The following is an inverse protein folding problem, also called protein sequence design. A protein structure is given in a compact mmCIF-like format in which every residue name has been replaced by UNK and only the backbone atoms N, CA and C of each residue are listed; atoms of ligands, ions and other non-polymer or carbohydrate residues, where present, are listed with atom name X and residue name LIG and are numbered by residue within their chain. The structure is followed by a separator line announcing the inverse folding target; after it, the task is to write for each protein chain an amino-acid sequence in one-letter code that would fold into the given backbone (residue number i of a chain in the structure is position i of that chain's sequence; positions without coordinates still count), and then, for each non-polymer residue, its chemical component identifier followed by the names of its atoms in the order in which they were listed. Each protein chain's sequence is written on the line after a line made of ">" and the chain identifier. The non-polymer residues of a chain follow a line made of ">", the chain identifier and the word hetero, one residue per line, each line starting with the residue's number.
data_IF_196852885030
#
_entry.id   IF_196852885030
#
_cell.length_a   1.000
_cell.length_b   1.000
_cell.length_c   1.000
_cell.angle_alpha   90.00
_cell.angle_beta   90.00
_cell.angle_gamma   90.00
#
_symmetry.space_group_name_H-M   'P 1'
#
loop_
_entity.id
_entity.type
_entity.pdbx_description
1 polymer ?
#
# COMPACT_ATOMS: atom_id res chain seq x y z
N UNK A 1 5.97 1.67 -0.27
CA UNK A 1 6.11 1.23 1.58
C UNK A 1 7.24 0.41 2.01
N UNK A 2 7.87 1.12 3.11
CA UNK A 2 9.95 0.10 3.71
C UNK A 2 9.57 -0.56 4.63
N UNK A 3 9.38 -1.61 4.51
CA UNK A 3 9.48 -2.34 6.09
C UNK A 3 10.85 -2.26 6.06
N UNK A 4 11.59 -2.72 7.47
CA UNK A 4 12.66 -2.82 8.59
C UNK A 4 12.81 -3.30 9.58
N UNK A 5 13.43 -4.24 10.03
CA UNK A 5 13.31 -5.14 11.48
C UNK A 5 11.88 -5.10 12.18
N UNK A 6 11.00 -4.95 10.94
CA UNK A 6 9.05 -5.28 11.64
C UNK A 6 8.57 -3.93 11.74
N UNK A 7 9.32 -2.52 11.23
CA UNK A 7 8.62 -1.36 11.42
C UNK A 7 8.61 -0.94 10.01
N UNK A 8 7.83 0.04 9.88
CA UNK A 8 7.59 0.86 8.75
C UNK A 8 8.37 2.06 8.88
N UNK A 9 9.49 1.99 7.96
CA UNK A 9 10.34 2.84 7.86
C UNK A 9 9.99 4.43 6.71
N UNK A 10 9.57 3.93 6.08
CA UNK A 10 8.54 4.91 4.88
C UNK A 10 7.36 4.53 4.27
N UNK A 11 6.55 5.41 3.87
CA UNK A 11 5.35 5.41 3.42
C UNK A 11 5.45 6.55 2.75
N UNK A 12 4.89 6.46 1.32
CA UNK A 12 4.47 7.59 0.42
C UNK A 12 3.29 8.20 0.72
N UNK A 13 3.31 9.65 0.89
CA UNK A 13 1.92 10.47 0.72
C UNK A 13 0.89 10.25 -0.17
N UNK A 14 -0.42 9.96 -0.07
CA UNK A 14 -1.53 10.07 -0.98
C UNK A 14 -1.12 11.11 -1.52
N UNK A 15 -1.39 11.41 -2.92
CA UNK A 15 -1.35 12.48 -3.84
C UNK A 15 -2.80 12.35 -4.25
N UNK A 16 -3.71 13.71 -3.82
CA UNK A 16 -5.26 13.77 -4.37
C UNK A 16 -5.22 15.50 -4.29
N UNK A 17 -6.50 15.78 -5.02
CA UNK A 17 -6.84 16.81 -5.00
C UNK A 17 -7.93 17.02 -4.19
N UNK A 18 -8.69 16.17 -3.96
CA UNK A 18 -10.01 15.87 -2.82
C UNK A 18 -10.02 14.15 -2.63
N UNK A 19 -10.47 13.81 -1.65
CA UNK A 19 -11.04 12.66 -0.99
C UNK A 19 -11.48 11.70 -2.19
N UNK A 20 -10.53 10.90 -2.61
CA UNK A 20 -11.29 9.84 -3.50
C UNK A 20 -11.09 10.71 -4.87
N UNK A 21 -10.17 11.71 -5.10
CA UNK A 21 -10.19 12.13 -6.58
C UNK A 21 -8.53 12.28 -6.91
N UNK A 22 -7.69 11.21 -6.99
CA UNK A 22 -6.49 11.32 -7.32
C UNK A 22 -5.87 12.17 -7.83
N UNK A 23 -4.46 12.54 -7.59
CA UNK A 23 -3.64 12.95 -9.35
C UNK A 23 -3.67 11.94 -9.90
N UNK A 24 -3.65 12.17 -11.32
CA UNK A 24 -3.64 11.24 -12.39
C UNK A 24 -3.17 11.88 -14.05
N UNK A 25 -2.36 11.24 -14.74
CA UNK A 25 -2.14 11.39 -16.28
C UNK A 25 -3.34 10.85 -16.53
N UNK A 26 -3.67 11.44 -17.58
CA UNK A 26 -4.68 11.09 -18.74
C UNK A 26 -4.32 11.60 -20.67
N UNK A 27 -4.98 11.44 -21.38
CA UNK A 27 -4.49 12.03 -22.61
C UNK A 27 -5.48 13.11 -23.31
N UNK A 28 -6.39 13.95 -21.93
CA UNK A 28 -6.99 14.47 -22.14
C UNK A 28 -6.35 16.03 -21.54
N UNK A 29 -6.90 17.32 -21.67
CA UNK A 29 -6.57 18.31 -21.27
C UNK A 29 -6.65 18.36 -19.72
N UNK A 30 -6.93 17.58 -18.91
CA UNK A 30 -7.54 18.01 -17.42
C UNK A 30 -6.59 17.13 -16.82
N UNK A 31 -5.39 16.70 -17.41
CA UNK A 31 -4.62 15.87 -16.61
C UNK A 31 -3.38 16.42 -15.61
N UNK A 32 -3.13 15.47 -14.55
CA UNK A 32 -1.87 16.49 -14.06
C UNK A 32 -0.80 16.32 -14.68
N UNK A 33 0.59 17.02 -14.89
CA UNK A 33 1.72 17.05 -15.58
C UNK A 33 2.60 16.01 -14.83
N UNK A 34 3.10 15.39 -15.61
CA UNK A 34 4.42 14.50 -14.67
C UNK A 34 5.30 14.71 -14.20
N UNK A 35 5.24 16.19 -14.00
CA UNK A 35 6.17 17.19 -13.03
C UNK A 35 5.21 17.07 -11.94
N UNK A 36 4.12 17.23 -11.67
CA UNK A 36 3.73 17.06 -10.25
C UNK A 36 3.52 15.63 -9.39
N UNK A 37 4.39 14.97 -10.15
CA UNK A 37 4.93 13.52 -9.32
C UNK A 37 6.30 13.75 -8.33
N UNK A 38 5.50 13.72 -7.03
CA UNK A 38 6.57 13.66 -5.88
C UNK A 38 7.90 12.31 -5.79
N UNK A 39 9.07 13.26 -5.70
CA UNK A 39 10.56 12.46 -5.76
C UNK A 39 10.37 12.55 -4.52
N UNK A 40 11.14 11.29 -4.13
CA UNK A 40 11.47 10.81 -2.91
C UNK A 40 12.92 9.91 -3.16
N UNK A 41 13.90 10.21 -2.44
CA UNK A 41 15.22 9.27 -2.20
C UNK A 41 15.07 8.71 -0.58
N UNK A 42 14.81 7.20 -0.30
CA UNK A 42 14.83 6.36 0.73
C UNK A 42 16.23 5.56 0.95
N UNK A 43 17.03 5.79 1.68
CA UNK A 43 18.13 4.95 1.79
C UNK A 43 17.73 3.51 2.29
N UNK A 44 18.19 2.19 1.72
CA UNK A 44 17.93 0.91 1.81
C UNK A 44 18.85 0.11 2.35
N UNK A 45 18.73 -0.62 2.81
CA UNK A 45 19.79 -1.80 3.70
C UNK A 45 19.26 -3.76 3.22
N UNK A 46 20.12 -3.95 3.42
CA UNK A 46 19.90 -5.35 2.84
C UNK A 46 18.97 -5.84 4.26
N UNK A 47 17.81 -6.96 3.89
CA UNK A 47 16.90 -7.05 4.95
C UNK A 47 15.41 -6.30 4.77
N UNK A 48 15.70 -5.56 4.19
CA UNK A 48 14.18 -4.26 4.13
C UNK A 48 13.71 -4.90 2.66
N UNK A 49 12.46 -4.64 2.83
CA UNK A 49 11.64 -5.23 2.46
C UNK A 49 10.84 -4.01 2.43
N UNK A 50 10.74 -4.00 0.50
CA UNK A 50 9.78 -2.61 -0.27
C UNK A 50 8.02 -3.37 -1.05
N UNK A 51 7.80 -2.58 -0.37
CA UNK A 51 6.05 -3.18 -0.79
C UNK A 51 5.61 -1.98 -1.56
N UNK A 52 4.96 -2.21 -2.95
CA UNK A 52 4.43 -0.94 -3.67
C UNK A 52 2.94 -1.78 -3.95
N UNK A 53 1.69 -0.73 -4.71
CA UNK A 53 0.22 -1.49 -4.99
C UNK A 53 -0.33 -0.25 -5.11
N UNK A 54 -1.36 -0.40 -5.37
CA UNK A 54 -2.60 0.41 -5.64
C UNK A 54 -3.32 0.95 -4.61
N UNK A 55 -4.00 1.76 -4.86
CA UNK A 55 -5.24 2.30 -3.61
C UNK A 55 -5.59 0.97 -3.42
N UNK A 56 -6.32 0.31 -4.11
CA UNK A 56 -7.11 -1.23 -3.46
C UNK A 56 -6.12 -1.64 -2.51
N UNK A 57 -4.81 -1.56 -2.51
CA UNK A 57 -4.12 -2.42 -1.18
C UNK A 57 -4.25 -2.03 -0.31
N UNK A 58 -3.81 0.13 -0.56
CA UNK A 58 -3.88 0.94 0.95
C UNK A 58 -5.10 1.35 1.60
N UNK A 59 -6.40 1.63 0.86
CA UNK A 59 -7.55 1.38 1.04
C UNK A 59 -8.46 0.55 2.20
N UNK A 60 -7.93 -0.59 2.47
CA UNK A 60 -8.16 -1.66 2.64
C UNK A 60 -7.08 -2.29 3.97
N UNK A 61 -6.10 -1.90 4.00
CA UNK A 61 -4.98 -2.53 5.00
C UNK A 61 -4.49 -1.26 5.50
N UNK A 62 -4.47 -1.19 6.85
CA UNK A 62 -3.49 -0.53 7.71
C UNK A 62 -1.60 -0.99 7.69
N UNK A 63 -1.28 -0.19 7.69
CA UNK A 63 0.18 -0.03 7.86
C UNK A 63 0.49 -1.56 8.78
N UNK A 64 0.56 -1.84 9.85
CA UNK A 64 0.33 -2.90 10.41
C UNK A 64 -0.04 -4.09 10.57
N UNK A 65 -0.57 -3.94 9.63
CA UNK A 65 -1.61 -5.42 9.05
C UNK A 65 -0.64 -5.84 8.23
N UNK A 66 -0.32 -4.83 7.00
CA UNK A 66 0.52 -5.09 6.30
C UNK A 66 1.79 -5.63 6.91
N UNK A 67 2.87 -5.15 7.82
CA UNK A 67 3.99 -5.29 8.70
C UNK A 67 3.70 -6.81 8.90
N UNK A 68 2.61 -6.65 9.90
CA UNK A 68 2.71 -8.37 10.46
C UNK A 68 2.92 -9.56 9.24
N UNK A 69 1.88 -9.22 7.92
CA UNK A 69 2.13 -10.57 7.12
C UNK A 69 3.86 -10.32 6.52
N UNK A 70 4.47 -8.86 6.37
CA UNK A 70 5.55 -8.84 5.89
C UNK A 70 6.72 -9.79 7.03
N UNK A 71 6.58 -9.50 8.27
CA UNK A 71 7.04 -10.24 9.42
C UNK A 71 7.15 -12.14 9.75
N UNK A 72 5.52 -12.20 9.64
CA UNK A 72 5.34 -13.46 9.44
C UNK A 72 5.51 -14.36 8.10
N UNK A 73 6.11 -13.47 7.02
CA UNK A 73 6.48 -14.02 6.03
C UNK A 73 7.95 -14.64 5.76
N UNK A 74 8.95 -13.18 6.39
CA UNK A 74 10.53 -13.38 6.40
C UNK A 74 11.03 -14.57 7.54
N UNK A 75 10.03 -14.68 8.71
CA UNK A 75 10.32 -15.60 9.91
C UNK A 75 9.69 -17.65 9.02
N UNK A 76 8.72 -17.08 8.45
CA UNK A 76 8.45 -18.45 7.87
C UNK A 76 9.49 -19.09 6.54
N UNK A 77 10.33 -18.30 6.35
CA UNK A 77 11.14 -18.33 4.99
C UNK A 77 10.59 -17.94 3.55
N UNK A 78 9.30 -16.93 3.39
CA UNK A 78 8.74 -17.18 2.10
C UNK A 78 9.18 -16.16 1.73
N UNK A 79 9.17 -16.60 0.00
CA UNK A 79 9.57 -15.42 -0.96
C UNK A 79 9.07 -14.09 -1.34
N UNK A 80 9.58 -13.30 -1.84
CA UNK A 80 8.58 -12.01 -2.16
C UNK A 80 7.71 -12.41 -2.83
N UNK A 81 7.30 -13.03 -3.91
CA UNK A 81 6.02 -13.39 -4.67
C UNK A 81 4.99 -14.18 -3.38
N UNK A 82 5.28 -15.22 -2.65
CA UNK A 82 4.30 -15.51 -1.57
C UNK A 82 3.64 -14.47 -0.41
N UNK A 83 4.60 -13.35 -0.25
CA UNK A 83 4.25 -12.49 0.54
C UNK A 83 3.48 -11.73 -0.13
N UNK A 84 3.75 -11.27 -1.44
CA UNK A 84 2.59 -10.25 -2.16
C UNK A 84 1.22 -11.09 -2.64
N UNK A 85 1.38 -12.35 -2.56
CA UNK A 85 0.25 -12.76 -2.50
C UNK A 85 -0.77 -12.87 -1.24
N UNK A 86 -0.52 -12.99 -0.28
CA UNK A 86 -1.07 -12.88 0.95
C UNK A 86 -1.62 -12.00 1.39
N UNK A 87 -0.73 -10.60 1.18
CA UNK A 87 -0.73 -9.12 0.94
C UNK A 87 -2.10 -8.69 0.53
N UNK A 88 -1.86 -9.50 -0.96
CA UNK A 88 -3.15 -9.09 -1.89
C UNK A 88 -4.64 -9.90 -1.67
N UNK A 89 -4.10 -11.26 -0.93
CA UNK A 89 -5.38 -12.15 -0.77
C UNK A 89 -6.01 -11.11 0.95
N UNK A 90 -5.10 -10.97 1.72
CA UNK A 90 -5.19 -10.49 2.80
C UNK A 90 -6.27 -9.16 2.63
N UNK A 91 -5.87 -7.97 1.83
CA UNK A 91 -6.33 -6.96 1.16
C UNK A 91 -7.62 -7.30 0.69
N UNK A 92 -8.37 -7.94 0.10
CA UNK A 92 -9.10 -8.31 -0.96
C UNK A 92 -10.26 -9.08 0.17
N UNK A 93 -9.58 -9.39 1.21
CA UNK A 93 -10.85 -10.06 2.60
C UNK A 93 -11.39 -9.08 2.99
N UNK A 94 -10.26 -7.55 3.22
CA UNK A 94 -11.31 -6.31 3.68
C UNK A 94 -11.50 -5.95 2.96
N UNK A 95 -11.35 -5.81 1.83
CA UNK A 95 -11.66 -4.92 0.55
C UNK A 95 -13.58 -5.83 0.71
N UNK A 96 -13.95 -6.78 1.19
CA UNK A 96 -15.05 -7.18 1.27
C UNK A 96 -16.42 -7.18 2.77
N UNK A 97 -15.13 -6.61 3.61
CA UNK A 97 -15.96 -6.76 4.87
C UNK A 97 -16.60 -5.43 4.56
N UNK A 98 -17.86 -6.16 5.08
CA UNK A 98 -18.55 -4.51 5.00
C UNK A 98 -19.13 -3.74 6.75
N UNK A 99 -18.37 -4.91 7.66
CA UNK A 99 -18.31 -4.20 9.46
C UNK A 99 -17.22 -3.71 9.89
N UNK A 100 -16.38 -3.92 8.85
CA UNK A 100 -15.01 -3.46 9.80
C UNK A 100 -14.27 -2.43 9.13
N UNK A 101 -13.91 -1.50 9.92
CA UNK A 101 -12.93 -0.38 9.45
C UNK A 101 -12.13 -0.19 8.69
N UNK A 102 -11.91 -0.21 7.94
CA UNK A 102 -10.46 0.10 6.69
C UNK A 102 -10.25 1.78 6.73
N UNK A 103 -8.70 1.90 5.99
CA UNK A 103 -8.17 3.09 6.08
C UNK A 103 -9.08 4.15 5.33
N UNK A 104 -9.63 3.10 4.01
CA UNK A 104 -10.56 4.36 3.16
C UNK A 104 -11.67 4.37 4.40
N UNK A 105 -12.53 3.96 4.54
CA UNK A 105 -13.82 4.21 5.28
C UNK A 105 -13.59 5.07 6.57
N UNK A 106 -12.47 5.28 7.02
CA UNK A 106 -11.70 6.14 8.33
C UNK A 106 -11.83 7.81 7.58
N UNK A 107 -10.65 7.54 6.45
CA UNK A 107 -10.83 8.59 5.27
C UNK A 107 -11.69 9.35 5.08
N UNK A 108 -13.15 8.26 4.26
CA UNK A 108 -14.53 8.58 3.90
C UNK A 108 -15.19 9.76 5.12
N UNK A 109 -14.82 8.82 6.28
CA UNK A 109 -15.80 9.79 7.37
C UNK A 109 -14.73 11.30 7.82
N UNK A 110 -13.47 10.78 7.86
CA UNK A 110 -13.20 12.49 8.33
C UNK A 110 -13.23 13.59 7.11
N UNK A 111 -13.67 12.93 6.17
CA UNK A 111 -14.18 13.63 4.57
C UNK A 111 -15.64 14.14 4.89
N UNK A 112 -16.46 13.49 5.59
CA UNK A 112 -18.09 14.05 5.73
C UNK A 112 -18.87 12.59 5.29
N UNK A 113 -18.37 11.98 4.72
CA UNK A 113 -19.17 10.44 4.26
C UNK A 113 -19.58 9.76 4.96
N UNK A 114 -20.91 9.44 5.24
CA UNK A 114 -21.14 8.26 5.74
C UNK A 114 -21.12 6.53 5.13
N UNK A 115 -19.50 6.26 5.40
CA UNK A 115 -19.21 5.33 5.13
C UNK A 115 -18.80 3.93 6.12
N UNK A 116 -18.94 2.80 6.04
CA UNK A 116 -17.95 2.06 6.78
C UNK A 116 -17.84 0.53 5.50
N UNK A 117 -16.90 -0.28 6.27
CA UNK A 117 -16.50 -1.45 5.73
C UNK A 117 -15.18 -1.02 4.68
N UNK A 118 -15.07 -2.18 4.02
CA UNK A 118 -13.70 -1.94 3.03
C UNK A 118 -13.79 -1.48 1.54
N UNK A 119 -13.32 -0.74 1.14
CA UNK A 119 -13.75 -0.57 -0.24
C UNK A 119 -12.95 -1.29 -1.44
N UNK A 120 -14.36 -2.28 -2.64
CA UNK A 120 -13.96 -3.07 -3.45
C UNK A 120 -13.26 -2.24 -4.45
N UNK A 121 -11.96 -2.64 -4.73
CA UNK A 121 -11.36 -2.10 -6.25
C UNK A 121 -10.77 -3.32 -6.64
N UNK A 122 -9.59 -2.84 -7.67
CA UNK A 122 -8.62 -3.85 -8.08
C UNK A 122 -7.61 -3.58 -7.26
N UNK A 123 -6.96 -4.78 -6.90
CA UNK A 123 -5.42 -4.76 -5.79
C UNK A 123 -4.48 -5.41 -6.41
N UNK A 124 -3.28 -4.22 -6.88
CA UNK A 124 -2.22 -4.75 -7.18
C UNK A 124 -1.04 -4.61 -5.95
N UNK A 125 -0.32 -5.44 -5.85
CA UNK A 125 0.57 -6.08 -4.76
C UNK A 125 2.40 -5.91 -5.73
N UNK A 126 3.44 -5.26 -5.44
CA UNK A 126 4.54 -5.71 -5.58
C UNK A 126 5.35 -5.94 -4.41
N UNK A 127 6.28 -6.76 -3.91
CA UNK A 127 7.05 -6.72 -3.22
C UNK A 127 8.51 -7.53 -3.39
N UNK A 128 9.57 -6.10 -3.11
CA UNK A 128 10.71 -6.92 -2.82
C UNK A 128 11.58 -6.94 -1.41
N UNK A 129 12.51 -7.92 -1.88
CA UNK A 129 13.54 -7.86 -1.01
C UNK A 129 14.75 -7.07 -1.13
N UNK A 130 15.29 -6.46 -0.37
CA UNK A 130 16.27 -6.11 -0.55
C UNK A 130 17.65 -6.81 0.16
N UNK A 131 18.39 -7.47 -1.09
CA UNK A 131 19.65 -8.34 -0.43
C UNK A 131 21.00 -7.56 -0.46
N UNK A 132 21.71 -7.96 0.08
CA UNK A 132 23.03 -7.82 -0.29
C UNK A 132 23.57 -8.16 -1.86
N UNK A 133 24.03 -7.39 -2.39
CA UNK A 133 24.91 -7.96 -3.85
C UNK A 133 25.89 -9.30 -3.75
N UNK A 134 26.05 -10.31 -4.36
CA UNK A 134 26.63 -10.81 -4.44
C UNK A 134 27.45 -10.35 -5.24
N UNK A 135 28.94 -10.53 -4.32
CA UNK A 135 30.21 -10.19 -4.85
C UNK A 135 30.61 -11.64 -5.86
#
# INVERSE_FOLDING_TARGET
>A
MVVRDGCTIFRSPVQQHDFNFTYQLESGNNADLPSSGQIFAVPIAPGDVIIAGTDGLFDNLYNNEITAVVVHALRAGFGPEVTAQKIAALARERAQAKDRQTPFSTAAQDAGFRYYGGKLDDITVVVSYVTSSDE
#
